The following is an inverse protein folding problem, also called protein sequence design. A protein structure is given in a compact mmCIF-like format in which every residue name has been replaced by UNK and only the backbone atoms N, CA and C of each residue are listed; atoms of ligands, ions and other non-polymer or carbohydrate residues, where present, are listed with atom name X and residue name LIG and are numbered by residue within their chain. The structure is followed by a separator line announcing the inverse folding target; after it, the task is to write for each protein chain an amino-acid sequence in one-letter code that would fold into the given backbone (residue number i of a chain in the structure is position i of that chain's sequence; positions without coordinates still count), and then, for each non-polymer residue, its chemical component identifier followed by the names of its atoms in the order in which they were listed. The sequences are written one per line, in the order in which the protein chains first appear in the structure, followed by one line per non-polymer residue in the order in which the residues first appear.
data_IF_461113719998
#
_entry.id   IF_461113719998
#
_cell.length_a   1.000
_cell.length_b   1.000
_cell.length_c   1.000
_cell.angle_alpha   90.00
_cell.angle_beta   90.00
_cell.angle_gamma   90.00
#
_symmetry.space_group_name_H-M   'P 1'
#
loop_
_entity.id
_entity.type
_entity.pdbx_description
1 polymer ?
#
# COMPACT_ATOMS: atom_id res chain seq x y z
N UNK A 1 -0.44 -23.99 -38.16
CA UNK A 1 1.10 -24.28 -37.58
C UNK A 1 1.49 -22.55 -37.81
N UNK A 2 2.00 -21.42 -37.41
CA UNK A 2 2.48 -20.37 -37.51
C UNK A 2 4.20 -20.74 -38.55
N UNK A 3 3.72 -20.21 -39.47
CA UNK A 3 4.71 -19.99 -40.34
C UNK A 3 6.28 -19.03 -39.28
N UNK A 4 7.09 -20.06 -39.64
CA UNK A 4 8.48 -19.26 -38.91
C UNK A 4 8.98 -18.05 -40.37
N UNK A 5 9.05 -17.13 -39.52
CA UNK A 5 10.22 -15.96 -40.25
C UNK A 5 10.92 -15.22 -39.24
N UNK A 6 11.63 -14.59 -39.62
CA UNK A 6 13.49 -13.90 -39.20
C UNK A 6 12.86 -12.37 -39.03
N UNK A 7 11.66 -12.07 -39.91
CA UNK A 7 11.06 -10.26 -40.14
C UNK A 7 9.80 -10.35 -38.51
N UNK A 8 9.22 -11.24 -38.64
CA UNK A 8 8.19 -11.04 -37.28
C UNK A 8 7.75 -12.24 -36.98
N UNK A 9 7.43 -11.67 -35.41
CA UNK A 9 7.51 -13.16 -34.49
C UNK A 9 5.74 -13.10 -34.01
N UNK A 10 5.04 -14.12 -34.00
CA UNK A 10 3.91 -13.89 -33.45
C UNK A 10 3.56 -13.37 -32.03
N UNK A 11 2.71 -12.73 -32.17
CA UNK A 11 2.46 -11.85 -30.38
C UNK A 11 0.79 -12.26 -30.38
N UNK A 12 0.96 -12.75 -29.40
CA UNK A 12 -0.79 -13.24 -28.98
C UNK A 12 -1.39 -11.74 -28.71
N UNK A 13 -2.75 -11.47 -28.93
CA UNK A 13 -3.57 -10.77 -29.01
C UNK A 13 -3.15 -10.14 -27.01
N UNK A 14 -3.46 -8.59 -27.07
CA UNK A 14 -3.07 -8.20 -25.63
C UNK A 14 -4.31 -8.09 -24.76
N UNK A 15 -4.52 -8.86 -23.89
CA UNK A 15 -6.07 -9.21 -22.52
C UNK A 15 -5.58 -7.85 -21.75
N UNK A 16 -6.47 -7.07 -21.78
CA UNK A 16 -6.95 -5.79 -21.09
C UNK A 16 -6.64 -5.99 -19.36
N UNK A 17 -5.61 -5.02 -19.27
CA UNK A 17 -5.03 -5.30 -17.65
C UNK A 17 -6.30 -4.82 -16.60
N UNK A 18 -6.46 -5.87 -15.37
CA UNK A 18 -7.46 -4.88 -14.27
C UNK A 18 -7.22 -3.86 -13.58
N UNK A 19 -8.37 -3.66 -14.12
CA UNK A 19 -8.55 -1.78 -12.92
C UNK A 19 -8.77 -2.27 -11.79
N UNK A 20 -8.30 -1.20 -10.51
CA UNK A 20 -8.56 -1.18 -9.28
C UNK A 20 -9.48 0.01 -9.07
N UNK A 21 -10.86 0.16 -9.04
CA UNK A 21 -11.94 1.21 -9.12
C UNK A 21 -12.16 2.41 -8.30
N UNK A 22 -11.14 2.14 -7.32
CA UNK A 22 -11.28 2.62 -5.84
C UNK A 22 -10.12 2.17 -5.00
N UNK A 23 -10.05 2.59 -3.66
CA UNK A 23 -9.00 2.47 -2.85
C UNK A 23 -9.77 1.04 -1.99
N UNK A 24 -8.46 0.32 -1.78
CA UNK A 24 -9.06 -0.93 -0.54
C UNK A 24 -8.32 -0.76 0.76
N UNK A 25 -8.83 -1.49 1.79
CA UNK A 25 -8.16 -1.25 3.06
C UNK A 25 -7.04 -2.22 3.52
N UNK A 26 -6.19 -1.58 3.83
CA UNK A 26 -5.25 -2.49 4.28
C UNK A 26 -5.03 -2.51 5.95
N UNK A 27 -3.94 -3.01 6.57
CA UNK A 27 -2.73 -2.52 7.96
C UNK A 27 -1.64 -2.41 7.72
N UNK A 28 -0.79 -1.33 8.14
CA UNK A 28 0.33 -1.19 8.36
C UNK A 28 1.32 -2.92 8.86
N UNK A 29 2.06 -3.32 8.92
CA UNK A 29 2.53 -4.23 8.99
C UNK A 29 4.23 -4.36 9.41
N UNK A 30 4.95 -4.75 10.16
CA UNK A 30 5.87 -5.01 10.70
C UNK A 30 6.87 -6.32 10.70
N UNK A 31 7.71 -6.70 10.58
CA UNK A 31 8.96 -7.71 10.99
C UNK A 31 9.00 -7.62 11.92
N UNK A 32 8.95 -6.80 12.87
CA UNK A 32 9.29 -6.83 14.70
C UNK A 32 8.25 -6.96 15.54
N UNK A 33 7.89 -7.80 16.42
CA UNK A 33 6.49 -7.99 17.18
C UNK A 33 6.64 -6.60 17.88
N UNK A 34 5.48 -6.13 18.28
CA UNK A 34 5.26 -5.28 19.15
C UNK A 34 6.28 -3.87 18.95
N UNK A 35 6.59 -3.68 17.23
CA UNK A 35 7.54 -2.62 17.55
C UNK A 35 7.04 -0.99 18.13
N UNK A 36 7.48 0.06 18.15
CA UNK A 36 6.80 1.05 18.50
C UNK A 36 6.51 2.24 17.52
N UNK A 37 7.24 1.64 16.31
CA UNK A 37 6.78 2.73 15.32
C UNK A 37 6.76 1.53 13.91
N UNK A 38 6.03 0.91 12.81
CA UNK A 38 6.21 0.59 11.82
C UNK A 38 7.70 0.83 11.49
N UNK A 39 7.97 -0.84 10.87
CA UNK A 39 9.01 -1.14 10.17
C UNK A 39 9.09 -0.02 8.63
N UNK A 40 10.14 1.05 8.55
CA UNK A 40 9.92 1.84 7.43
C UNK A 40 11.58 1.84 6.53
N UNK A 41 11.51 1.97 5.49
CA UNK A 41 12.31 1.74 4.55
C UNK A 41 13.48 2.93 4.21
N UNK A 42 14.33 3.08 4.28
CA UNK A 42 15.27 4.13 3.93
C UNK A 42 14.86 5.27 3.07
N UNK A 43 13.79 4.92 2.22
CA UNK A 43 12.83 5.78 1.69
C UNK A 43 11.47 6.50 2.21
N UNK A 44 10.99 6.30 3.52
CA UNK A 44 9.95 6.31 4.30
C UNK A 44 8.80 5.57 3.80
N UNK A 45 9.06 4.38 3.39
CA UNK A 45 7.94 3.46 2.70
C UNK A 45 7.75 2.57 4.04
N UNK A 46 6.11 1.97 3.91
CA UNK A 46 5.51 1.16 4.19
C UNK A 46 5.56 -0.36 4.17
N UNK A 47 5.34 -1.76 5.10
CA UNK A 47 4.50 -2.84 4.48
C UNK A 47 3.11 -2.65 4.63
N UNK A 48 2.35 -3.54 4.05
CA UNK A 48 1.13 -3.60 4.54
C UNK A 48 0.61 -4.41 4.31
N UNK A 49 -0.66 -4.84 4.66
CA UNK A 49 -1.43 -6.58 4.78
C UNK A 49 -2.95 -6.13 3.63
N UNK A 50 -2.98 -6.41 2.76
CA UNK A 50 -4.45 -5.78 2.49
C UNK A 50 -5.50 -6.79 2.76
N UNK A 51 -6.56 -6.46 3.09
CA UNK A 51 -7.46 -6.78 3.95
C UNK A 51 -8.38 -8.26 2.86
N UNK A 52 -7.93 -8.10 1.90
CA UNK A 52 -8.70 -8.79 0.53
C UNK A 52 -7.86 -10.17 0.60
N UNK A 53 -5.96 -10.58 1.04
CA UNK A 53 -5.28 -10.86 0.93
C UNK A 53 -5.53 -12.32 2.46
N UNK A 54 -5.38 -13.56 1.50
CA UNK A 54 -6.18 -14.64 2.31
C UNK A 54 -5.38 -15.50 2.45
N UNK A 55 -3.93 -15.36 1.88
CA UNK A 55 -2.60 -15.91 1.61
C UNK A 55 -1.85 -16.04 3.53
N UNK A 56 -1.36 -16.76 3.52
CA UNK A 56 -0.69 -16.64 5.30
C UNK A 56 1.11 -16.13 4.80
N UNK A 57 1.11 -15.23 5.72
CA UNK A 57 2.61 -14.47 5.09
C UNK A 57 3.02 -14.35 6.62
N UNK A 58 4.49 -14.48 6.97
CA UNK A 58 5.22 -13.59 8.10
C UNK A 58 4.91 -12.09 8.07
N UNK A 59 4.60 -11.89 8.90
CA UNK A 59 4.90 -10.88 9.49
C UNK A 59 5.65 -9.82 8.91
N UNK A 60 5.14 -8.56 8.70
CA UNK A 60 5.67 -7.47 7.25
C UNK A 60 6.61 -8.20 5.73
N UNK A 61 6.06 -9.34 5.62
CA UNK A 61 6.26 -9.95 4.33
C UNK A 61 4.81 -9.71 3.07
N UNK A 62 3.88 -8.99 3.81
CA UNK A 62 2.76 -9.35 2.71
C UNK A 62 2.81 -8.66 1.43
N UNK A 63 3.72 -7.58 1.66
CA UNK A 63 3.71 -6.52 0.34
C UNK A 63 4.62 -6.14 0.13
N UNK A 64 5.37 -5.70 -0.78
CA UNK A 64 6.29 -4.81 -1.11
C UNK A 64 6.47 -3.69 -0.45
N UNK A 65 7.74 -2.45 -0.41
CA UNK A 65 7.52 -1.44 -0.16
C UNK A 65 6.56 -0.32 -0.38
N UNK A 66 5.29 0.22 -0.20
CA UNK A 66 4.13 1.49 -0.36
C UNK A 66 4.61 2.90 0.11
N UNK A 67 4.65 3.54 -0.80
CA UNK A 67 4.83 5.22 -0.50
C UNK A 67 3.89 5.21 0.41
N UNK A 68 3.61 6.65 1.19
CA UNK A 68 2.50 6.90 1.62
C UNK A 68 2.43 8.39 1.45
N UNK A 69 1.34 9.13 1.09
CA UNK A 69 0.70 10.78 0.41
C UNK A 69 0.68 11.13 1.81
N UNK A 70 1.48 11.99 1.95
CA UNK A 70 1.90 12.98 3.00
C UNK A 70 1.27 14.79 2.72
N UNK A 71 0.73 15.13 3.29
CA UNK A 71 0.23 16.26 3.35
C UNK A 71 1.41 17.54 3.03
N UNK A 72 2.83 17.40 3.14
CA UNK A 72 3.91 18.09 2.69
C UNK A 72 5.14 17.19 2.78
N UNK A 73 5.39 17.15 1.50
CA UNK A 73 6.69 16.72 1.10
C UNK A 73 7.22 17.44 -0.42
N UNK A 74 8.09 17.94 0.54
CA UNK A 74 9.51 18.85 -0.27
C UNK A 74 10.94 18.27 -0.31
N UNK A 75 11.44 18.82 -0.96
CA UNK A 75 13.13 17.93 -1.15
C UNK A 75 13.60 18.51 0.17
N UNK A 76 13.75 19.87 1.36
CA UNK A 76 14.39 20.08 2.12
C UNK A 76 13.43 19.75 3.34
N UNK A 77 12.42 20.12 3.38
CA UNK A 77 11.35 20.12 4.10
C UNK A 77 9.86 19.19 4.27
N UNK A 78 9.41 18.60 5.29
CA UNK A 78 8.28 17.94 4.81
C UNK A 78 7.26 17.74 6.04
N UNK A 79 5.97 16.64 6.22
CA UNK A 79 5.78 16.36 7.22
C UNK A 79 5.42 15.00 7.53
N UNK A 80 6.06 14.30 8.29
CA UNK A 80 5.87 12.86 8.41
C UNK A 80 5.62 12.82 9.97
N UNK A 81 4.18 11.92 9.86
CA UNK A 81 3.88 11.34 10.63
C UNK A 81 3.95 9.69 10.83
N UNK A 82 4.46 9.20 11.20
CA UNK A 82 5.19 8.01 11.32
C UNK A 82 3.94 6.58 11.43
N UNK A 83 3.41 5.53 10.91
CA UNK A 83 2.59 5.28 10.78
C UNK A 83 3.15 3.76 12.24
N UNK A 84 1.98 3.24 12.77
CA UNK A 84 2.19 2.36 13.32
C UNK A 84 1.72 1.19 13.16
N UNK A 85 2.67 0.11 13.57
CA UNK A 85 1.87 -1.45 12.89
C UNK A 85 0.64 -1.64 13.55
N UNK A 86 -0.14 -2.06 12.45
CA UNK A 86 -1.86 -2.38 12.54
C UNK A 86 -3.03 -0.98 12.56
N UNK A 87 -2.07 0.09 12.41
CA UNK A 87 -3.02 1.18 11.52
C UNK A 87 -3.67 0.70 10.31
N UNK A 88 -4.79 1.22 10.29
CA UNK A 88 -5.90 1.30 9.17
C UNK A 88 -5.42 1.92 8.43
N UNK A 89 -5.13 1.77 6.85
CA UNK A 89 -4.96 2.72 5.68
C UNK A 89 -5.41 2.45 4.61
N UNK A 90 -6.26 3.45 3.58
CA UNK A 90 -6.25 2.67 2.52
C UNK A 90 -5.29 3.29 1.31
N UNK A 91 -5.26 1.95 0.58
CA UNK A 91 -4.59 2.11 -0.72
C UNK A 91 -4.96 2.44 -1.61
N UNK A 92 -4.80 3.04 -2.57
CA UNK A 92 -4.71 3.79 -3.77
C UNK A 92 -3.93 2.86 -5.06
N UNK A 93 -3.99 3.07 -6.04
CA UNK A 93 -3.87 2.81 -7.05
C UNK A 93 -3.16 3.42 -8.39
N UNK A 94 -2.03 4.14 -8.67
CA UNK A 94 -2.05 5.28 -9.56
C UNK A 94 -2.44 5.16 -11.23
N UNK A 95 -3.54 5.60 -11.46
CA UNK A 95 -3.78 4.84 -12.68
C UNK A 95 -4.98 4.00 -12.73
N UNK A 96 -5.25 3.56 -11.20
CA UNK A 96 -6.03 2.08 -11.47
C UNK A 96 -5.42 0.67 -11.67
N UNK A 97 -3.72 0.96 -11.23
CA UNK A 97 -2.73 -0.08 -11.62
C UNK A 97 -2.63 -1.14 -10.42
N UNK A 98 -3.00 -2.09 -10.43
CA UNK A 98 -2.65 -2.90 -9.07
C UNK A 98 -1.35 -3.17 -8.79
N UNK A 99 -0.60 -3.00 -9.67
CA UNK A 99 1.20 -2.70 -9.23
C UNK A 99 1.64 -1.83 -8.47
N UNK A 100 0.91 -0.54 -8.86
CA UNK A 100 1.52 0.65 -8.32
C UNK A 100 0.63 0.92 -7.05
N UNK A 101 0.73 0.19 -6.03
CA UNK A 101 -0.08 1.31 -4.83
C UNK A 101 0.67 2.25 -4.01
N UNK A 102 -0.21 3.00 -3.51
CA UNK A 102 0.12 3.56 -3.07
C UNK A 102 -1.25 4.08 -1.49
N UNK A 103 -0.56 4.51 -0.48
CA UNK A 103 -1.50 4.66 1.07
C UNK A 103 -1.77 6.08 0.44
N UNK A 104 -3.23 6.21 -0.04
CA UNK A 104 -3.95 7.44 -0.11
C UNK A 104 -4.30 8.32 1.42
N UNK A 105 -4.59 7.46 2.27
CA UNK A 105 -5.11 8.00 3.62
C UNK A 105 -4.68 6.89 4.92
N UNK A 106 -5.23 7.40 6.15
CA UNK A 106 -5.04 6.69 7.48
C UNK A 106 -6.27 6.76 8.19
N UNK A 107 -6.93 5.86 8.49
CA UNK A 107 -8.36 6.00 9.30
C UNK A 107 -7.76 5.48 10.37
N UNK A 108 -8.74 5.69 11.68
CA UNK A 108 -9.26 4.97 12.42
C UNK A 108 -10.38 4.03 12.81
N UNK A 109 -10.78 2.98 13.22
CA UNK A 109 -11.70 2.44 13.41
C UNK A 109 -12.44 1.71 14.84
N UNK A 110 -13.35 1.19 14.82
CA UNK A 110 -14.24 0.82 15.99
C UNK A 110 -13.29 0.39 17.32
N UNK A 111 -12.00 -1.02 16.97
CA UNK A 111 -10.90 -0.70 17.61
C UNK A 111 -9.81 0.02 17.81
N UNK A 112 -9.58 1.30 17.26
CA UNK A 112 -9.22 1.93 17.43
C UNK A 112 -9.21 3.60 16.52
N UNK A 113 -10.21 3.75 17.79
CA UNK A 113 -10.84 5.10 17.69
C UNK A 113 -10.12 6.20 17.77
N UNK A 114 -9.99 7.24 17.07
CA UNK A 114 -9.79 8.35 17.60
C UNK A 114 -9.26 9.15 18.80
N UNK A 115 -8.47 9.92 19.11
CA UNK A 115 -8.03 10.32 20.29
C UNK A 115 -9.18 11.63 20.69
N UNK A 116 -9.02 12.16 19.61
CA UNK A 116 -9.73 13.21 19.67
C UNK A 116 -11.82 13.48 19.25
N UNK A 117 -12.05 12.83 20.04
CA UNK A 117 -13.74 12.83 20.64
C UNK A 117 -14.80 13.89 21.11
N UNK A 118 -16.13 13.53 21.53
CA UNK A 118 -17.12 14.75 21.81
C UNK A 118 -16.82 14.84 23.28
N UNK A 119 -15.83 13.99 24.58
CA UNK A 119 -15.53 14.19 25.15
C UNK A 119 -14.33 15.04 25.51
N UNK A 120 -13.51 15.69 24.59
CA UNK A 120 -11.95 16.53 24.56
C UNK A 120 -11.78 17.51 23.62
N UNK A 121 -13.33 18.16 23.01
CA UNK A 121 -12.89 19.30 22.06
C UNK A 121 -13.04 20.51 22.44
#
# INVERSE_FOLDING_TARGET
AIPYSERYGYRPALIPRPVMAGTLPARVTSTVKNDIYAHIDKDGRYRVNLDFDRDTWKPGYESLWVRQSRPYAGDTYGLHLPLLAGTEVSIAFEEGNPDRPYIAGVKHDSAHTDHVTIQNY
#
